data_IF_543845195294
#
_entry.id   IF_543845195294
#
_cell.length_a   1.000
_cell.length_b   1.000
_cell.length_c   1.000
_cell.angle_alpha   90.00
_cell.angle_beta   90.00
_cell.angle_gamma   90.00
#
_symmetry.space_group_name_H-M   'P 1'
#
loop_
_entity.id
_entity.type
_entity.pdbx_description
1 polymer ?
#
# COMPACT_ATOMS: atom_id res chain seq x y z
N UNK A 1 -29.62 34.75 -5.43
CA UNK A 1 -29.11 34.25 -6.61
C UNK A 1 -29.13 33.01 -7.00
N UNK A 2 -29.36 32.41 -8.28
CA UNK A 2 -29.91 31.34 -8.92
C UNK A 2 -28.27 30.60 -9.28
N UNK A 3 -27.98 28.79 -8.28
CA UNK A 3 -26.98 28.59 -9.33
C UNK A 3 -27.47 28.37 -10.60
N UNK A 4 -25.88 28.47 -11.18
CA UNK A 4 -25.94 28.54 -12.89
C UNK A 4 -25.84 26.50 -13.39
N UNK A 5 -26.91 26.13 -13.77
CA UNK A 5 -27.88 25.24 -13.80
C UNK A 5 -26.97 24.23 -15.29
N UNK A 6 -26.88 25.57 -16.36
CA UNK A 6 -26.09 25.20 -17.52
C UNK A 6 -24.81 25.09 -17.33
N UNK A 7 -24.02 25.58 -16.77
CA UNK A 7 -22.67 26.21 -17.15
C UNK A 7 -22.35 24.30 -15.76
N UNK A 8 -22.75 23.96 -14.96
CA UNK A 8 -22.85 22.76 -13.96
C UNK A 8 -22.79 21.67 -14.99
N UNK A 9 -24.11 21.68 -16.00
CA UNK A 9 -23.86 20.56 -16.68
C UNK A 9 -23.03 20.17 -17.63
N UNK A 10 -22.63 21.40 -17.97
CA UNK A 10 -21.39 21.26 -19.56
C UNK A 10 -20.23 20.19 -18.41
N UNK A 11 -19.78 21.17 -17.46
CA UNK A 11 -18.44 20.45 -16.73
C UNK A 11 -18.48 18.97 -16.04
N UNK A 12 -20.17 18.75 -15.72
CA UNK A 12 -20.65 17.38 -15.23
C UNK A 12 -20.56 16.74 -16.29
N UNK A 13 -21.00 16.68 -17.46
CA UNK A 13 -20.89 16.09 -18.92
C UNK A 13 -19.21 15.88 -19.41
N UNK A 14 -18.40 16.83 -19.14
CA UNK A 14 -17.54 16.86 -19.74
C UNK A 14 -16.32 15.75 -18.49
N UNK A 15 -16.86 15.71 -17.20
CA UNK A 15 -16.56 14.63 -16.66
C UNK A 15 -14.80 15.09 -15.79
N UNK A 16 -14.44 16.43 -16.05
CA UNK A 16 -12.42 16.78 -15.86
C UNK A 16 -12.98 17.26 -14.47
N UNK A 17 -14.25 17.71 -14.15
CA UNK A 17 -14.17 17.68 -12.55
C UNK A 17 -14.62 17.10 -11.08
N UNK A 18 -13.89 16.49 -9.98
CA UNK A 18 -15.26 15.97 -9.04
C UNK A 18 -16.34 16.69 -8.64
N UNK A 19 -17.39 15.77 -8.12
CA UNK A 19 -18.32 16.58 -7.70
C UNK A 19 -18.15 17.62 -6.25
N UNK A 20 -17.32 17.09 -5.80
CA UNK A 20 -16.60 18.20 -4.78
C UNK A 20 -16.56 19.19 -5.26
N UNK A 21 -15.79 19.77 -6.38
CA UNK A 21 -15.25 20.85 -6.53
C UNK A 21 -16.01 21.86 -7.32
N UNK A 22 -17.40 20.35 -8.13
CA UNK A 22 -17.94 21.28 -8.83
C UNK A 22 -19.18 21.88 -7.89
N UNK A 23 -19.72 21.22 -6.60
CA UNK A 23 -20.60 21.60 -5.74
C UNK A 23 -20.04 22.71 -4.96
N UNK A 24 -18.05 22.82 -4.38
CA UNK A 24 -17.49 24.39 -4.23
C UNK A 24 -17.54 25.72 -5.10
N UNK A 25 -17.53 25.08 -6.69
CA UNK A 25 -17.46 26.26 -7.56
C UNK A 25 -18.83 27.07 -7.71
N UNK A 26 -19.66 25.97 -8.01
CA UNK A 26 -21.30 26.60 -8.36
C UNK A 26 -22.49 26.84 -6.84
N UNK A 27 -21.18 26.45 -5.78
CA UNK A 27 -21.95 26.94 -4.08
C UNK A 27 -23.50 26.22 -3.85
N UNK A 28 -23.09 24.97 -4.39
CA UNK A 28 -24.12 23.81 -3.99
C UNK A 28 -23.26 22.47 -3.73
N UNK A 29 -24.65 21.73 -3.07
CA UNK A 29 -23.98 19.91 -2.34
C UNK A 29 -23.86 19.24 -3.34
N UNK A 30 -23.16 18.17 -3.20
CA UNK A 30 -22.68 17.33 -4.14
C UNK A 30 -24.11 15.85 -4.58
N UNK A 31 -25.02 16.25 -3.32
CA UNK A 31 -26.33 15.26 -3.40
C UNK A 31 -27.16 16.15 -4.38
N UNK A 32 -27.48 17.65 -4.33
CA UNK A 32 -28.04 18.29 -5.58
C UNK A 32 -27.64 18.08 -6.49
N UNK A 33 -26.39 18.03 -6.79
CA UNK A 33 -26.01 17.82 -8.65
C UNK A 33 -26.32 16.50 -8.99
N UNK A 34 -26.15 15.70 -7.86
CA UNK A 34 -26.61 14.29 -8.37
C UNK A 34 -27.99 14.02 -8.52
N UNK A 35 -28.84 14.33 -7.68
CA UNK A 35 -30.33 14.80 -8.04
C UNK A 35 -30.70 15.60 -9.06
N UNK A 36 -30.00 16.44 -9.30
CA UNK A 36 -30.50 17.27 -10.58
C UNK A 36 -29.96 16.14 -11.39
N UNK A 37 -28.39 15.86 -11.85
CA UNK A 37 -28.06 15.06 -12.57
C UNK A 37 -28.80 13.67 -13.48
N UNK A 38 -29.27 13.16 -11.95
CA UNK A 38 -30.57 12.03 -12.00
C UNK A 38 -32.20 12.34 -12.81
N UNK A 39 -32.23 13.56 -12.49
CA UNK A 39 -33.87 14.27 -12.60
C UNK A 39 -33.35 14.58 -14.11
N UNK A 40 -32.51 15.63 -14.75
CA UNK A 40 -32.27 15.63 -15.97
C UNK A 40 -31.32 15.19 -16.62
N UNK A 41 -31.09 13.51 -16.21
CA UNK A 41 -30.59 12.38 -17.29
C UNK A 41 -29.13 12.90 -17.56
N UNK A 42 -28.44 13.77 -17.05
CA UNK A 42 -26.77 13.91 -17.42
C UNK A 42 -26.14 12.89 -17.10
N UNK A 43 -25.37 12.43 -18.13
CA UNK A 43 -24.35 11.19 -18.74
C UNK A 43 -23.05 12.13 -18.72
N UNK A 44 -22.18 11.69 -17.45
CA UNK A 44 -21.00 11.96 -18.15
C UNK A 44 -20.47 11.06 -19.20
N UNK A 45 -19.43 11.70 -19.42
CA UNK A 45 -19.01 10.83 -21.13
C UNK A 45 -18.44 9.62 -20.45
N UNK A 46 -19.13 8.51 -21.00
CA UNK A 46 -18.25 7.01 -20.37
C UNK A 46 -16.69 6.97 -21.14
N UNK A 47 -16.16 7.27 -20.27
CA UNK A 47 -14.33 7.00 -21.09
C UNK A 47 -13.40 7.65 -19.41
N UNK A 48 -12.98 6.48 -19.18
CA UNK A 48 -12.21 6.18 -17.57
C UNK A 48 -12.51 6.58 -16.69
N UNK A 49 -13.04 6.28 -15.91
CA UNK A 49 -12.87 6.37 -14.15
C UNK A 49 -11.39 6.39 -13.76
N UNK A 50 -11.08 7.79 -14.25
CA UNK A 50 -9.69 8.45 -13.78
C UNK A 50 -10.59 8.46 -12.20
N UNK A 51 -9.38 7.56 -11.49
CA UNK A 51 -9.09 7.79 -9.82
C UNK A 51 -8.39 8.92 -10.30
N UNK A 52 -8.94 9.92 -9.40
CA UNK A 52 -8.68 11.64 -9.21
C UNK A 52 -7.47 11.20 -8.53
N UNK A 53 -6.34 10.75 -8.96
CA UNK A 53 -5.05 10.36 -7.87
C UNK A 53 -5.17 12.54 -7.58
N UNK A 54 -5.32 12.53 -6.38
CA UNK A 54 -4.84 14.12 -6.21
C UNK A 54 -3.61 13.95 -6.84
N UNK A 55 -3.33 15.71 -7.68
CA UNK A 55 -1.94 16.19 -8.01
C UNK A 55 -1.39 16.87 -7.44
N UNK A 56 -1.42 16.49 -6.07
CA UNK A 56 -0.21 16.86 -4.83
C UNK A 56 0.67 15.99 -4.44
N UNK A 57 1.40 15.17 -5.67
CA UNK A 57 1.98 14.40 -5.25
C UNK A 57 3.61 14.56 -5.44
N UNK A 58 3.84 16.02 -5.02
CA UNK A 58 4.86 15.72 -4.69
C UNK A 58 5.62 15.66 -3.53
N UNK A 59 5.23 15.70 -2.28
CA UNK A 59 5.33 15.38 -1.05
C UNK A 59 5.94 14.05 -0.55
N UNK A 60 5.41 13.17 -1.68
CA UNK A 60 5.06 11.69 -1.08
C UNK A 60 6.01 10.78 -0.96
N UNK A 61 7.09 10.59 -1.17
CA UNK A 61 8.26 9.61 -0.93
C UNK A 61 8.25 8.93 -0.18
N UNK A 62 7.87 9.32 1.31
CA UNK A 62 7.71 8.39 2.86
C UNK A 62 6.10 7.03 1.55
N UNK A 63 5.62 7.45 0.90
CA UNK A 63 4.59 6.47 0.58
C UNK A 63 4.80 5.53 -0.11
N UNK A 64 5.61 5.59 -1.06
CA UNK A 64 6.17 4.50 -1.78
C UNK A 64 6.93 3.49 -1.30
N UNK A 65 8.12 4.11 0.12
CA UNK A 65 8.27 2.88 1.02
C UNK A 65 7.81 1.85 1.15
N UNK A 66 6.14 2.88 2.14
CA UNK A 66 5.54 1.92 2.90
C UNK A 66 4.76 0.83 1.97
N UNK A 67 4.44 0.94 0.81
CA UNK A 67 3.74 0.55 -0.48
C UNK A 67 4.56 -0.53 -0.64
N UNK A 68 5.91 -0.32 -0.70
CA UNK A 68 6.71 -2.12 -0.73
C UNK A 68 7.12 -2.52 -0.09
N UNK A 69 6.88 -2.18 1.30
CA UNK A 69 6.89 -2.84 2.46
C UNK A 69 5.75 -3.84 2.89
N UNK A 70 4.49 -3.12 2.75
CA UNK A 70 3.18 -3.64 2.29
C UNK A 70 3.04 -4.72 1.43
N UNK A 71 3.99 -4.65 0.11
CA UNK A 71 4.54 -5.80 -0.83
C UNK A 71 5.12 -7.00 0.07
N UNK A 72 6.10 -6.64 0.53
CA UNK A 72 7.27 -7.65 1.39
C UNK A 72 6.45 -8.60 2.49
N UNK A 73 5.74 -8.03 3.50
CA UNK A 73 4.82 -8.03 4.81
C UNK A 73 3.48 -9.45 4.26
N UNK A 74 3.15 -9.07 2.59
CA UNK A 74 2.11 -9.92 2.23
C UNK A 74 2.59 -10.94 1.19
N UNK A 75 3.67 -11.09 1.24
CA UNK A 75 4.62 -12.39 0.66
C UNK A 75 5.33 -12.99 1.65
N UNK A 76 5.47 -12.56 2.86
CA UNK A 76 6.31 -13.67 3.71
C UNK A 76 4.76 -14.02 4.31
N UNK A 77 3.65 -13.23 4.32
CA UNK A 77 2.55 -13.79 5.02
C UNK A 77 1.84 -15.07 4.12
N UNK A 78 2.41 -14.87 2.51
CA UNK A 78 1.69 -15.72 1.92
C UNK A 78 3.04 -17.53 2.10
N UNK A 79 4.20 -16.74 1.86
CA UNK A 79 4.94 -17.72 1.92
C UNK A 79 4.86 -18.61 2.92
N UNK A 80 4.58 -18.66 4.51
CA UNK A 80 3.84 -19.15 5.79
C UNK A 80 3.01 -19.31 5.88
N UNK A 81 2.08 -19.11 5.08
CA UNK A 81 0.59 -19.60 5.19
C UNK A 81 0.85 -20.99 3.44
N UNK A 82 1.47 -21.04 2.88
CA UNK A 82 0.94 -21.89 1.88
C UNK A 82 1.40 -23.17 2.43
N UNK A 83 1.04 -24.54 1.97
CA UNK A 83 1.19 -25.58 2.16
C UNK A 83 1.94 -26.10 1.33
N UNK A 84 2.03 -25.53 0.15
CA UNK A 84 3.23 -25.99 -0.65
C UNK A 84 4.54 -25.12 -0.58
N UNK A 85 5.19 -26.44 -0.09
CA UNK A 85 6.83 -25.95 0.59
C UNK A 85 7.80 -25.36 -0.12
N UNK A 86 7.60 -25.55 -1.53
CA UNK A 86 8.15 -25.12 -2.77
C UNK A 86 7.86 -23.23 -3.26
N UNK A 87 6.66 -23.83 -2.96
CA UNK A 87 5.96 -22.40 -3.65
C UNK A 87 6.51 -21.05 -2.45
N UNK A 88 6.19 -21.77 -1.21
CA UNK A 88 6.13 -21.31 -0.05
C UNK A 88 7.22 -20.48 0.22
N UNK A 89 8.57 -21.32 0.05
CA UNK A 89 10.07 -20.92 -0.28
C UNK A 89 10.35 -20.01 -1.11
N UNK A 90 9.94 -20.10 -2.44
CA UNK A 90 9.84 -18.75 -3.37
C UNK A 90 9.29 -17.27 -2.97
N UNK A 91 8.16 -17.73 -2.45
CA UNK A 91 7.71 -15.94 -2.00
C UNK A 91 8.53 -15.44 -0.69
N UNK A 92 9.26 -16.70 0.31
CA UNK A 92 9.89 -16.33 1.13
C UNK A 92 11.28 -15.82 0.49
N UNK A 93 11.85 -16.25 -0.13
CA UNK A 93 13.18 -15.62 -0.95
C UNK A 93 12.78 -14.52 -1.43
N UNK A 94 11.82 -14.04 -2.52
CA UNK A 94 11.77 -12.87 -3.15
C UNK A 94 10.99 -12.19 -2.00
N UNK A 95 10.33 -12.00 -1.18
CA UNK A 95 10.10 -11.03 0.34
C UNK A 95 11.98 -10.91 0.81
N UNK A 96 12.59 -11.54 0.98
CA UNK A 96 13.99 -11.40 2.01
C UNK A 96 14.48 -10.69 1.03
N UNK A 97 14.62 -10.50 -0.62
CA UNK A 97 15.59 -9.82 -1.38
C UNK A 97 15.00 -8.49 -1.24
N UNK A 98 13.67 -8.43 -1.59
CA UNK A 98 13.02 -7.01 -1.73
C UNK A 98 12.90 -6.52 -0.34
N UNK A 99 13.31 -7.28 1.01
CA UNK A 99 13.16 -6.40 2.31
C UNK A 99 14.33 -5.67 2.22
N UNK A 100 15.94 -6.07 2.24
CA UNK A 100 17.05 -6.30 1.85
C UNK A 100 17.35 -4.71 1.27
N UNK A 101 17.02 -4.91 -0.20
CA UNK A 101 17.25 -3.99 -1.29
C UNK A 101 15.98 -2.53 -0.32
N UNK A 102 15.15 -2.46 0.16
CA UNK A 102 14.07 -1.14 0.57
C UNK A 102 14.68 -0.97 2.14
N UNK A 103 15.85 -1.89 2.65
CA UNK A 103 15.72 -1.50 3.84
C UNK A 103 17.26 -0.59 3.65
N UNK A 104 18.30 -0.78 2.75
CA UNK A 104 19.48 -0.21 2.30
C UNK A 104 19.22 0.87 1.42
N UNK A 105 18.17 1.01 0.88
CA UNK A 105 17.35 2.26 -0.14
C UNK A 105 17.33 3.29 1.25
N UNK A 106 16.45 2.76 2.34
CA UNK A 106 15.93 3.66 3.79
C UNK A 106 17.05 3.94 4.04
N UNK A 107 18.50 3.49 4.95
CA UNK A 107 19.34 3.32 4.92
C UNK A 107 20.67 4.72 4.28
N UNK A 108 20.61 4.49 3.03
CA UNK A 108 21.41 4.94 2.57
C UNK A 108 20.52 6.68 1.87
N UNK A 109 19.12 6.69 2.19
CA UNK A 109 18.31 8.04 2.29
C UNK A 109 18.84 8.78 3.39
N UNK A 110 18.98 8.15 4.52
CA UNK A 110 18.52 8.71 5.60
C UNK A 110 20.31 9.48 5.99
N UNK A 111 21.25 8.41 5.66
CA UNK A 111 22.57 9.06 5.50
C UNK A 111 22.60 10.08 4.73
N UNK A 112 22.49 10.02 3.73
CA UNK A 112 21.98 11.41 2.65
C UNK A 112 21.35 12.61 3.24
N UNK A 113 20.38 12.61 4.36
CA UNK A 113 19.88 13.79 5.02
C UNK A 113 20.66 14.34 6.23
N UNK A 114 21.86 13.70 5.84
CA UNK A 114 22.32 13.50 7.63
C UNK A 114 21.89 13.04 8.56
N UNK A 115 21.05 12.34 8.80
CA UNK A 115 20.47 11.45 10.48
C UNK A 115 21.67 10.26 10.20
N UNK A 116 22.20 10.88 10.92
CA UNK A 116 23.08 9.72 11.91
C UNK A 116 22.15 8.76 12.52
N UNK A 117 22.16 7.44 12.30
CA UNK A 117 22.10 5.96 12.67
C UNK A 117 22.49 6.26 14.16
N UNK A 118 21.30 7.21 15.32
CA UNK A 118 21.20 6.38 16.55
C UNK A 118 21.01 4.91 16.58
N UNK A 119 22.13 4.06 16.30
CA UNK A 119 22.04 2.90 16.44
C UNK A 119 21.17 2.44 17.54
N UNK A 120 19.85 1.73 16.98
CA UNK A 120 18.69 1.38 17.63
C UNK A 120 19.24 0.12 18.43
N UNK A 121 19.80 -0.04 19.84
CA UNK A 121 20.38 -0.40 20.62
C UNK A 121 19.44 -1.71 19.93
N UNK A 122 20.16 -2.95 19.77
CA UNK A 122 19.97 -4.45 19.71
C UNK A 122 18.48 -5.16 20.15
N UNK A 123 17.49 -5.34 19.13
CA UNK A 123 16.77 -5.99 19.07
C UNK A 123 17.39 -7.55 18.75
N UNK A 124 18.50 -7.92 19.28
CA UNK A 124 19.25 -9.16 19.19
C UNK A 124 18.78 -10.01 19.75
N UNK A 125 18.35 -10.01 21.03
CA UNK A 125 17.58 -10.98 21.94
C UNK A 125 16.71 -11.50 21.33
N UNK A 126 15.08 -11.03 20.61
CA UNK A 126 14.17 -11.50 20.73
C UNK A 126 14.07 -12.09 18.89
N UNK A 127 15.16 -11.84 18.26
CA UNK A 127 15.31 -12.60 17.21
C UNK A 127 15.72 -13.88 17.18
N UNK A 128 17.21 -13.71 17.95
CA UNK A 128 17.93 -15.04 18.81
C UNK A 128 17.27 -16.04 19.45
N UNK A 129 16.35 -15.40 20.27
CA UNK A 129 15.61 -16.62 21.08
C UNK A 129 14.30 -17.22 20.43
N UNK A 130 13.56 -16.27 19.16
CA UNK A 130 13.03 -16.75 18.45
C UNK A 130 13.36 -18.15 17.50
N UNK A 131 15.11 -17.94 17.21
CA UNK A 131 15.57 -18.61 16.30
C UNK A 131 16.60 -19.82 17.28
N UNK A 132 16.40 -19.67 18.59
CA UNK A 132 16.77 -21.07 18.94
C UNK A 132 15.09 -21.87 19.57
N UNK A 133 14.46 -21.30 19.56
CA UNK A 133 12.73 -21.68 19.67
C UNK A 133 12.48 -22.82 18.41
N UNK A 134 12.91 -22.12 17.09
CA UNK A 134 12.66 -22.69 16.04
C UNK A 134 13.41 -23.81 15.73
N UNK A 135 15.10 -23.45 16.55
CA UNK A 135 15.68 -24.55 16.57
C UNK A 135 15.42 -25.97 17.23
N UNK A 136 14.67 -26.06 18.19
CA UNK A 136 14.32 -26.65 19.22
C UNK A 136 13.15 -27.42 18.84
N UNK A 137 12.11 -26.39 18.13
CA UNK A 137 10.94 -27.41 17.01
C UNK A 137 11.58 -28.21 15.69
N UNK A 138 12.48 -27.58 15.29
CA UNK A 138 13.14 -28.41 13.94
C UNK A 138 14.21 -29.47 14.51
N UNK A 139 14.13 -29.83 15.24
CA UNK A 139 15.55 -30.96 16.03
C UNK A 139 14.94 -31.93 15.70
N UNK A 140 15.23 -33.37 14.83
CA UNK A 140 14.36 -34.68 14.65
C UNK A 140 13.82 -35.23 15.70
N UNK A 141 13.32 -35.42 16.14
CA UNK A 141 12.81 -35.98 17.47
C UNK A 141 12.66 -37.56 17.09
N UNK A 142 13.75 -38.02 16.87
CA UNK A 142 13.86 -40.02 16.88
C UNK A 142 14.93 -40.21 15.72
N UNK A 143 16.38 -40.10 16.32
CA UNK A 143 17.43 -40.61 15.51
C UNK A 143 18.31 -41.40 16.59
N UNK A 144 17.78 -42.08 17.20
CA UNK A 144 18.62 -42.64 18.17
C UNK A 144 17.67 -44.18 18.99
N UNK A 145 16.87 -45.03 18.16
CA UNK A 145 16.34 -45.48 18.26
C UNK A 145 16.12 -46.76 16.97
N UNK A 146 17.94 -47.24 16.67
CA UNK A 146 18.06 -48.05 15.28
C UNK A 146 19.12 -48.79 15.50
N UNK A 147 19.91 -49.39 17.02
CA UNK A 147 20.57 -49.83 17.19
C UNK A 147 20.46 -50.90 17.96
N UNK A 148 19.45 -52.25 17.75
CA UNK A 148 19.74 -53.58 17.96
C UNK A 148 19.01 -54.48 17.37
#
# INVERSE_FOLDING_TARGET
MGIDWDGLRHEFESGQDALKALGEKYGCHKDSIRRKAREEGWKRKSGEKRKIIPEKRMDLLPDRHRSYWKGVERRLARGLKTKDIKQGLEELKVAKMAGEVISSMIRSKRLELGLEEAAAEKGEDEADLIAAEMGRVTAPSGADEALD
#
